data_IF_932864173816
#
_entry.id   IF_932864173816
#
_cell.length_a   1.000
_cell.length_b   1.000
_cell.length_c   1.000
_cell.angle_alpha   90.00
_cell.angle_beta   90.00
_cell.angle_gamma   90.00
#
_symmetry.space_group_name_H-M   'P 1'
#
loop_
_entity.id
_entity.type
_entity.pdbx_description
1 polymer ?
#
# COMPACT_ATOMS: atom_id res chain seq x y z
N UNK A 1 -19.48 13.26 11.04
CA UNK A 1 -20.43 13.07 10.42
C UNK A 1 -19.77 11.99 9.11
N UNK A 2 -19.61 10.52 10.20
CA UNK A 2 -18.99 9.32 9.42
C UNK A 2 -20.12 8.26 10.21
N UNK A 3 -20.77 8.37 10.67
CA UNK A 3 -21.75 7.59 11.26
C UNK A 3 -22.92 7.13 10.82
N UNK A 4 -23.28 7.24 9.56
CA UNK A 4 -24.15 6.53 8.99
C UNK A 4 -24.42 6.54 7.27
N UNK A 5 -23.60 5.75 6.69
CA UNK A 5 -23.81 5.19 5.49
C UNK A 5 -24.36 4.15 6.00
N UNK A 6 -26.02 4.14 5.25
CA UNK A 6 -26.96 3.15 5.12
C UNK A 6 -26.80 2.30 3.99
N UNK A 7 -25.87 1.35 4.46
CA UNK A 7 -25.14 0.04 3.96
C UNK A 7 -26.24 -0.66 4.15
N UNK A 8 -28.01 -0.87 3.33
CA UNK A 8 -29.02 -1.74 3.43
C UNK A 8 -28.25 -3.29 2.61
N UNK A 9 -29.27 -4.36 3.30
CA UNK A 9 -28.64 -5.51 2.72
C UNK A 9 -28.85 -5.99 1.21
N UNK A 10 -29.60 -4.99 0.97
CA UNK A 10 -29.40 -5.54 -0.97
C UNK A 10 -28.13 -4.85 -1.78
N UNK A 11 -27.46 -3.87 -1.01
CA UNK A 11 -26.05 -3.26 -1.87
C UNK A 11 -24.66 -3.59 -1.28
N UNK A 12 -24.80 -4.78 -0.60
CA UNK A 12 -23.53 -5.28 0.54
C UNK A 12 -22.71 -6.58 -0.61
N UNK A 13 -23.22 -7.48 -1.12
CA UNK A 13 -22.74 -8.34 -2.14
C UNK A 13 -21.89 -7.73 -2.90
N UNK A 14 -22.31 -6.55 -4.01
CA UNK A 14 -21.74 -5.88 -4.28
C UNK A 14 -20.31 -5.26 -4.14
N UNK A 15 -20.36 -4.67 -3.05
CA UNK A 15 -19.66 -3.28 -2.33
C UNK A 15 -17.84 -4.58 -1.80
N UNK A 16 -18.27 -5.79 -1.43
CA UNK A 16 -16.76 -6.54 -0.99
C UNK A 16 -15.65 -6.79 -1.56
N UNK A 17 -16.04 -6.53 -3.23
CA UNK A 17 -15.65 -6.67 -4.06
C UNK A 17 -14.03 -5.93 -4.08
N UNK A 18 -14.15 -4.21 -3.75
CA UNK A 18 -12.98 -3.71 -4.25
C UNK A 18 -12.06 -3.32 -2.80
N UNK A 19 -12.60 -4.24 -1.37
CA UNK A 19 -12.09 -3.69 0.08
C UNK A 19 -10.88 -5.18 0.17
N UNK A 20 -10.95 -6.05 -0.93
CA UNK A 20 -9.98 -7.34 -0.65
C UNK A 20 -8.78 -6.92 -1.27
N UNK A 21 -7.70 -6.45 -0.12
CA UNK A 21 -6.51 -6.52 0.06
C UNK A 21 -6.23 -7.71 0.38
N UNK A 22 -4.84 -7.82 -0.13
CA UNK A 22 -3.87 -9.17 0.22
C UNK A 22 -4.00 -9.09 1.72
N UNK A 23 -3.90 -10.42 2.36
CA UNK A 23 -4.21 -11.03 3.83
C UNK A 23 -3.36 -9.86 5.06
N UNK A 24 -2.25 -9.27 4.84
CA UNK A 24 -1.21 -9.04 5.39
C UNK A 24 -1.19 -7.15 6.08
N UNK A 25 -2.23 -6.29 5.75
CA UNK A 25 -2.14 -4.91 6.35
C UNK A 25 -2.56 -4.97 8.06
N UNK A 26 -3.83 -5.91 7.57
CA UNK A 26 -4.50 -5.94 9.06
C UNK A 26 -4.00 -5.83 10.64
N UNK A 27 -2.64 -6.68 10.22
CA UNK A 27 -1.98 -6.52 11.61
C UNK A 27 -0.54 -5.67 11.50
N UNK A 28 -0.28 -4.60 10.46
CA UNK A 28 0.90 -4.01 10.32
C UNK A 28 0.71 -2.93 10.27
N UNK A 29 -0.63 -2.10 10.81
CA UNK A 29 -0.88 -0.54 11.40
C UNK A 29 0.00 -0.54 12.33
N UNK A 30 0.24 -1.59 13.33
CA UNK A 30 1.00 -0.92 14.72
C UNK A 30 2.01 -1.35 14.82
N UNK A 31 2.80 -2.31 13.60
CA UNK A 31 3.84 -2.74 13.62
C UNK A 31 4.78 -1.69 12.65
N UNK A 32 4.69 -0.92 11.77
CA UNK A 32 5.09 -0.05 11.15
C UNK A 32 6.35 0.97 11.56
N UNK A 33 6.40 0.72 13.01
CA UNK A 33 7.81 0.97 13.74
C UNK A 33 8.90 0.89 13.35
N UNK A 34 9.00 -0.56 12.39
CA UNK A 34 10.56 -1.64 13.08
C UNK A 34 10.60 -1.93 11.60
N UNK A 35 10.83 -1.51 10.57
CA UNK A 35 11.44 -2.18 9.16
C UNK A 35 12.78 -1.99 9.04
N UNK A 36 13.86 -1.44 9.59
CA UNK A 36 14.98 -1.28 9.61
C UNK A 36 15.83 -2.78 10.15
N UNK A 37 15.14 -2.97 11.00
CA UNK A 37 15.72 -4.43 11.26
C UNK A 37 15.27 -5.84 11.71
N UNK A 38 16.31 -6.72 11.04
CA UNK A 38 15.74 -8.15 10.60
C UNK A 38 15.05 -8.65 11.62
N UNK A 39 14.64 -9.94 11.48
CA UNK A 39 13.61 -10.66 13.03
C UNK A 39 14.92 -11.31 14.14
N UNK A 40 16.00 -10.87 13.44
CA UNK A 40 17.32 -10.76 14.40
C UNK A 40 17.33 -10.05 15.92
N UNK A 41 16.90 -9.80 16.79
CA UNK A 41 17.42 -9.65 18.22
C UNK A 41 17.86 -8.42 18.42
N UNK A 42 18.55 -7.27 17.82
CA UNK A 42 18.73 -6.36 18.52
C UNK A 42 17.47 -5.46 19.10
N UNK A 43 17.70 -4.67 20.01
CA UNK A 43 17.42 -3.52 20.84
C UNK A 43 17.21 -2.10 19.82
N UNK A 44 15.59 -1.91 19.49
CA UNK A 44 15.31 -1.18 18.48
C UNK A 44 16.21 0.42 19.64
N UNK A 45 16.51 0.38 21.06
CA UNK A 45 16.98 1.33 21.15
C UNK A 45 18.41 1.77 21.20
N UNK A 46 19.47 0.77 20.61
CA UNK A 46 20.54 0.41 20.17
C UNK A 46 20.93 0.80 18.54
N UNK A 47 20.00 0.79 17.68
CA UNK A 47 19.62 0.78 16.40
C UNK A 47 19.74 2.19 16.41
N UNK A 48 18.53 2.84 16.86
CA UNK A 48 18.55 4.35 17.18
C UNK A 48 19.32 5.13 17.54
N UNK A 49 20.44 4.51 18.34
CA UNK A 49 22.09 5.09 18.52
C UNK A 49 22.70 4.98 17.90
N UNK A 50 22.65 4.10 17.07
CA UNK A 50 23.22 4.26 15.65
C UNK A 50 23.12 4.68 14.89
N UNK A 51 21.76 4.99 14.20
CA UNK A 51 21.36 6.08 13.40
C UNK A 51 21.87 7.39 14.17
N UNK A 52 21.86 7.82 15.33
CA UNK A 52 21.95 9.10 15.92
C UNK A 52 23.33 9.36 15.41
N UNK A 53 24.06 8.25 15.44
CA UNK A 53 25.53 9.10 15.15
C UNK A 53 25.87 9.27 13.83
N UNK A 54 25.31 8.81 12.81
CA UNK A 54 25.22 9.16 11.15
C UNK A 54 24.19 10.33 10.86
N UNK A 55 23.78 10.78 11.49
CA UNK A 55 22.67 12.39 11.27
C UNK A 55 21.17 11.71 10.90
N UNK A 56 21.24 10.11 10.95
CA UNK A 56 20.08 9.62 10.57
C UNK A 56 19.09 9.56 11.36
N UNK A 57 17.60 10.52 11.50
CA UNK A 57 16.97 9.91 12.63
C UNK A 57 15.98 8.83 11.65
N UNK A 58 15.19 8.02 12.61
CA UNK A 58 14.33 6.98 11.92
C UNK A 58 12.73 7.83 10.65
N UNK A 59 13.08 9.06 11.62
CA UNK A 59 12.20 9.65 10.39
C UNK A 59 12.52 10.14 8.91
N UNK A 60 14.15 10.19 8.76
CA UNK A 60 14.71 10.19 7.39
C UNK A 60 14.94 8.88 7.03
N UNK A 61 14.38 8.03 7.19
CA UNK A 61 14.48 6.90 6.66
C UNK A 61 13.01 6.24 6.39
N UNK A 62 11.88 6.74 6.79
CA UNK A 62 10.63 6.60 6.51
C UNK A 62 10.27 7.70 5.19
N UNK A 63 9.58 6.99 4.67
CA UNK A 63 9.36 7.61 3.12
C UNK A 63 8.12 8.71 3.10
N UNK A 64 7.52 8.71 4.93
CA UNK A 64 7.42 10.23 5.40
C UNK A 64 7.73 11.60 5.52
N UNK A 65 9.15 11.53 5.30
CA UNK A 65 9.36 12.74 5.50
C UNK A 65 10.72 13.31 4.22
N UNK A 66 10.35 14.18 3.07
CA UNK A 66 11.40 14.67 2.04
C UNK A 66 10.54 14.41 0.50
N UNK A 67 11.51 15.04 -0.19
CA UNK A 67 11.78 14.96 -1.41
C UNK A 67 12.14 13.54 -2.11
N UNK A 68 11.81 12.87 -3.47
CA UNK A 68 12.20 11.41 -3.71
C UNK A 68 13.51 11.65 -3.92
N UNK A 69 14.60 10.87 -3.09
CA UNK A 69 15.91 10.66 -2.77
C UNK A 69 16.26 10.07 -4.63
N UNK A 70 17.96 11.20 -4.54
CA UNK A 70 18.79 10.46 -5.93
C UNK A 70 19.44 8.96 -5.83
N UNK A 71 19.63 7.81 -6.40
CA UNK A 71 20.00 6.87 -6.71
C UNK A 71 22.08 7.14 -5.62
N UNK A 72 22.38 8.45 -5.82
CA UNK A 72 23.61 8.59 -5.27
C UNK A 72 23.11 9.16 -3.73
N UNK A 73 22.65 9.55 -3.21
CA UNK A 73 22.12 10.11 -1.90
C UNK A 73 21.97 8.76 -1.16
N UNK A 74 20.83 7.69 -1.92
CA UNK A 74 20.71 6.39 -1.20
C UNK A 74 22.13 5.20 -0.86
N UNK A 75 23.13 5.67 -2.18
CA UNK A 75 24.51 5.12 -2.01
C UNK A 75 24.79 5.24 -0.45
N UNK A 76 25.05 6.68 -0.43
CA UNK A 76 26.08 7.40 0.80
C UNK A 76 24.84 6.55 2.17
N UNK A 77 23.77 6.79 2.20
CA UNK A 77 22.70 6.55 3.18
C UNK A 77 23.63 5.00 3.64
N UNK A 78 23.06 3.97 2.29
CA UNK A 78 23.46 2.70 3.03
C UNK A 78 25.35 2.44 2.99
N UNK A 79 26.03 3.47 2.61
CA UNK A 79 27.49 3.42 2.90
C UNK A 79 27.61 3.83 4.73
N UNK A 80 26.78 4.77 4.91
CA UNK A 80 26.85 5.24 6.18
C UNK A 80 25.93 4.02 7.18
N UNK A 81 25.19 3.75 7.02
CA UNK A 81 24.64 2.50 7.47
C UNK A 81 25.80 1.43 7.77
N UNK A 82 26.47 0.70 7.18
CA UNK A 82 27.37 0.06 6.89
C UNK A 82 28.50 0.00 7.83
N UNK A 83 28.84 1.37 7.86
CA UNK A 83 30.04 1.95 8.91
C UNK A 83 29.41 1.58 9.81
N UNK A 84 28.19 2.34 10.38
CA UNK A 84 27.98 1.66 11.91
C UNK A 84 27.33 0.59 12.33
N UNK A 85 27.32 -0.54 11.44
CA UNK A 85 27.23 -1.79 11.72
C UNK A 85 25.71 -1.72 12.16
N UNK A 86 24.68 -1.16 11.00
CA UNK A 86 23.57 -1.16 11.53
C UNK A 86 22.80 -2.30 10.55
N UNK A 87 21.83 -3.28 11.22
CA UNK A 87 21.81 -4.66 11.42
C UNK A 87 20.06 -4.28 9.53
N UNK A 88 20.68 -4.25 8.42
CA UNK A 88 19.57 -3.74 8.03
C UNK A 88 19.22 -5.04 6.77
N UNK A 89 17.62 -5.02 7.07
CA UNK A 89 17.25 -6.21 6.07
C UNK A 89 16.46 -5.34 4.79
N UNK A 90 15.98 -4.46 4.86
CA UNK A 90 15.07 -4.01 4.69
C UNK A 90 15.57 -2.42 3.87
N UNK A 91 15.41 -1.54 2.86
CA UNK A 91 14.99 -0.39 2.65
C UNK A 91 14.09 0.61 1.48
N UNK A 92 13.15 1.39 2.47
CA UNK A 92 11.79 2.05 1.85
C UNK A 92 12.46 3.50 1.07
N UNK A 93 13.33 3.47 -0.22
CA UNK A 93 13.60 4.73 -0.15
C UNK A 93 11.54 5.75 -1.14
N UNK A 94 11.83 6.75 -1.48
CA UNK A 94 11.06 7.71 -1.97
C UNK A 94 10.68 7.99 -3.24
N UNK A 95 9.73 7.30 -3.98
CA UNK A 95 9.87 7.26 -5.51
C UNK A 95 9.23 8.62 -6.12
N UNK A 96 9.36 9.35 -7.24
CA UNK A 96 8.88 9.98 -7.47
C UNK A 96 7.13 9.80 -8.13
N UNK A 97 6.19 10.11 -8.06
CA UNK A 97 4.93 10.20 -8.15
C UNK A 97 4.25 9.83 -6.70
N UNK A 98 3.30 9.39 -6.96
CA UNK A 98 1.97 8.91 -5.78
C UNK A 98 1.42 7.59 -5.75
N UNK A 99 1.72 6.83 -4.67
CA UNK A 99 0.92 5.16 -4.96
C UNK A 99 -0.47 5.41 -3.66
N UNK A 100 -1.64 6.37 -4.58
CA UNK A 100 -2.98 6.51 -3.65
C UNK A 100 -3.25 4.89 -3.42
N UNK A 101 -4.00 4.94 -2.06
CA UNK A 101 -4.46 4.04 -1.81
C UNK A 101 -5.69 3.30 -2.23
N UNK A 102 -5.51 1.98 -3.51
CA UNK A 102 -6.78 1.34 -3.51
C UNK A 102 -6.73 2.23 -5.08
N UNK A 103 -6.12 2.66 -6.02
CA UNK A 103 -6.14 3.34 -7.13
C UNK A 103 -4.70 3.23 -7.56
N UNK A 104 -4.66 3.43 -8.69
CA UNK A 104 -3.24 3.43 -9.78
C UNK A 104 -2.58 4.51 -9.20
N UNK A 105 -1.00 4.35 -9.80
CA UNK A 105 0.08 5.08 -9.46
C UNK A 105 -0.20 6.51 -10.20
N UNK A 106 0.04 7.42 -9.65
CA UNK A 106 -0.18 8.81 -10.28
C UNK A 106 1.10 9.29 -10.59
N UNK A 107 1.63 9.10 -11.60
CA UNK A 107 3.38 10.31 -12.02
C UNK A 107 3.54 9.75 -13.75
N UNK A 108 4.91 9.27 -13.81
CA UNK A 108 5.56 9.13 -14.67
C UNK A 108 5.90 8.14 -14.88
N UNK A 109 5.25 6.64 -15.49
CA UNK A 109 5.97 5.47 -14.69
C UNK A 109 7.06 4.89 -15.83
N UNK A 110 7.43 5.84 -16.43
CA UNK A 110 9.09 5.80 -17.32
C UNK A 110 10.15 6.65 -16.49
N UNK A 111 9.96 7.01 -15.56
CA UNK A 111 10.83 7.91 -14.46
C UNK A 111 10.26 7.14 -13.33
N UNK A 112 9.25 6.51 -12.52
CA UNK A 112 9.41 5.59 -11.82
C UNK A 112 10.24 4.32 -12.17
N UNK A 113 10.18 3.36 -13.27
CA UNK A 113 11.03 2.33 -13.80
C UNK A 113 12.50 2.38 -13.43
N UNK A 114 12.74 3.90 -13.79
CA UNK A 114 14.47 4.29 -13.82
C UNK A 114 14.75 3.95 -12.49
N UNK A 115 14.49 4.68 -11.65
CA UNK A 115 14.58 5.18 -10.49
C UNK A 115 14.75 3.65 -9.74
N UNK A 116 13.23 2.87 -9.87
CA UNK A 116 13.59 1.65 -9.72
C UNK A 116 14.72 0.81 -10.04
N UNK A 117 14.88 0.61 -11.06
CA UNK A 117 15.75 0.12 -11.89
C UNK A 117 17.09 0.59 -10.83
N UNK A 118 17.26 1.95 -10.69
CA UNK A 118 19.01 2.14 -10.06
C UNK A 118 19.08 1.93 -8.86
N UNK A 119 17.81 1.76 -8.05
CA UNK A 119 17.71 1.73 -6.76
C UNK A 119 18.13 0.23 -6.45
N UNK A 120 17.66 -0.52 -7.06
CA UNK A 120 17.97 -2.05 -6.91
C UNK A 120 19.31 -2.45 -7.12
N UNK A 121 20.13 -1.48 -8.49
CA UNK A 121 21.97 -1.61 -9.01
C UNK A 121 22.30 -0.79 -7.42
N UNK A 122 22.26 0.14 -6.69
CA UNK A 122 22.49 0.90 -5.96
C UNK A 122 22.47 -0.07 -4.37
N UNK A 123 21.65 -1.30 -4.18
CA UNK A 123 21.09 -2.26 -3.40
C UNK A 123 22.42 -3.19 -3.52
N UNK A 124 22.39 -3.64 -4.93
CA UNK A 124 23.10 -4.93 -5.60
C UNK A 124 24.59 -4.38 -5.21
N UNK A 125 25.17 -3.16 -5.88
CA UNK A 125 26.18 -2.39 -5.15
C UNK A 125 26.75 -2.07 -3.94
N UNK A 126 25.78 -2.07 -3.05
CA UNK A 126 26.46 -1.75 -1.52
C UNK A 126 26.36 -2.47 -0.71
N UNK A 127 25.67 -3.92 -1.24
CA UNK A 127 25.71 -5.11 -0.56
C UNK A 127 27.11 -5.51 -0.93
N UNK A 128 27.92 -5.70 -1.78
CA UNK A 128 29.06 -5.86 -2.46
C UNK A 128 30.20 -5.51 -1.78
N UNK A 129 29.65 -3.82 -2.25
CA UNK A 129 31.10 -3.08 -1.82
C UNK A 129 31.52 -3.19 -0.32
N UNK A 130 30.14 -3.14 0.58
CA UNK A 130 29.80 -2.30 2.23
C UNK A 130 29.82 -3.54 2.84
N UNK A 131 29.34 -4.70 2.43
CA UNK A 131 29.39 -5.88 2.93
C UNK A 131 27.67 -5.75 3.96
N UNK A 132 26.82 -5.35 3.29
CA UNK A 132 25.79 -5.28 3.35
C UNK A 132 24.70 -6.90 2.94
N UNK A 133 23.73 -7.43 3.57
CA UNK A 133 22.93 -8.36 2.95
C UNK A 133 22.83 -8.87 2.02
N UNK A 134 23.21 -9.59 1.24
CA UNK A 134 23.12 -9.97 -0.05
C UNK A 134 21.31 -9.81 -0.68
N UNK A 135 20.74 -10.29 0.51
CA UNK A 135 19.41 -10.16 0.52
C UNK A 135 18.27 -9.19 0.56
N UNK A 136 19.48 -8.07 0.96
CA UNK A 136 18.47 -6.75 1.40
C UNK A 136 17.21 -6.25 -0.01
N UNK A 137 16.21 -5.86 1.26
CA UNK A 137 15.12 -5.92 0.34
C UNK A 137 15.09 -4.19 -0.34
N UNK A 138 14.37 -3.82 -1.39
CA UNK A 138 14.33 -2.79 -1.36
C UNK A 138 12.40 -2.90 -1.57
N UNK A 139 11.86 -1.92 -0.72
CA UNK A 139 10.31 -1.84 0.05
C UNK A 139 10.19 -0.32 -1.03
N UNK A 140 8.86 -0.86 -1.79
CA UNK A 140 8.15 0.23 -2.29
C UNK A 140 6.97 0.35 -1.19
N UNK A 141 6.72 1.58 -0.87
CA UNK A 141 5.51 2.28 0.19
C UNK A 141 5.28 3.21 -0.70
N UNK A 142 3.63 3.16 -0.53
CA UNK A 142 2.87 4.55 -0.78
C UNK A 142 3.53 5.17 0.66
N UNK A 143 4.16 6.41 0.93
CA UNK A 143 4.39 7.12 1.62
C UNK A 143 2.96 8.07 2.50
N UNK A 144 2.89 8.49 3.77
CA UNK A 144 2.24 9.53 4.48
C UNK A 144 0.55 10.19 3.32
N UNK A 145 1.36 10.22 1.54
CA UNK A 145 0.17 10.82 1.19
C UNK A 145 -0.71 9.70 0.51
N UNK A 146 -1.01 8.71 0.85
CA UNK A 146 -1.50 7.90 0.66
C UNK A 146 -3.57 7.60 0.42
N UNK A 147 -3.55 9.38 0.75
CA UNK A 147 -5.11 9.62 0.50
C UNK A 147 -5.18 10.96 -0.27
N UNK A 148 -5.44 10.66 -1.30
CA UNK A 148 -6.13 12.22 -2.38
C UNK A 148 -7.40 12.19 -2.76
N UNK A 149 -8.48 12.69 -1.71
CA UNK A 149 -9.53 12.69 -2.03
C UNK A 149 -10.10 14.10 -2.13
N UNK A 150 -10.47 14.46 -3.14
CA UNK A 150 -11.41 15.36 -3.37
C UNK A 150 -12.78 15.52 -2.75
N UNK A 151 -13.06 16.08 -1.96
CA UNK A 151 -14.71 16.43 -1.11
C UNK A 151 -15.49 16.56 -2.55
N UNK A 152 -15.02 17.82 -3.45
CA UNK A 152 -15.83 18.48 -4.20
C UNK A 152 -16.27 17.22 -5.69
N UNK A 153 -15.56 16.12 -5.65
CA UNK A 153 -15.87 15.46 -6.42
C UNK A 153 -16.81 13.77 -5.44
N UNK A 154 -16.90 13.33 -4.20
CA UNK A 154 -17.66 12.95 -3.92
C UNK A 154 -18.73 12.87 -3.47
N UNK A 155 -19.87 11.89 -3.98
CA UNK A 155 -21.34 12.34 -4.34
C UNK A 155 -22.11 12.62 -2.72
N UNK A 156 -23.25 13.62 -2.74
CA UNK A 156 -23.85 14.09 -1.74
C UNK A 156 -24.23 12.36 -0.94
N UNK A 157 -24.77 12.94 0.03
CA UNK A 157 -25.09 11.12 1.29
C UNK A 157 -26.24 11.28 0.83
N UNK A 158 -27.04 12.10 0.32
CA UNK A 158 -28.93 11.60 -0.52
C UNK A 158 -28.39 11.44 -2.04
N UNK A 159 -27.68 12.00 -2.78
CA UNK A 159 -27.17 11.24 -3.53
C UNK A 159 -27.03 9.68 -4.11
N UNK A 160 -26.12 9.33 -2.95
CA UNK A 160 -25.14 8.35 -2.63
C UNK A 160 -26.39 7.09 -2.05
N UNK A 161 -27.67 7.60 -1.54
CA UNK A 161 -28.29 6.78 -1.20
C UNK A 161 -29.69 6.40 -2.42
N UNK A 162 -29.91 7.30 -3.05
CA UNK A 162 -30.37 6.70 -4.54
C UNK A 162 -29.80 5.69 -5.24
N UNK A 163 -28.48 5.61 -5.02
CA UNK A 163 -27.60 3.81 -5.53
C UNK A 163 -27.82 2.96 -5.03
N UNK A 164 -28.33 2.12 -6.26
CA UNK A 164 -28.36 0.33 -5.97
C UNK A 164 -26.83 -0.13 -6.09
N UNK A 165 -27.22 -1.22 -5.76
CA UNK A 165 -25.70 -2.27 -5.56
C UNK A 165 -25.05 -2.07 -6.41
N UNK A 166 -25.66 -2.48 -8.01
CA UNK A 166 -24.45 -2.25 -9.33
C UNK A 166 -24.19 -0.99 -9.19
N UNK A 167 -24.59 -0.10 -9.15
CA UNK A 167 -24.52 1.28 -9.70
C UNK A 167 -22.95 1.49 -8.12
N UNK A 168 -23.40 1.50 -6.76
CA UNK A 168 -22.52 1.81 -6.21
C UNK A 168 -21.28 0.73 -6.35
N UNK A 169 -21.25 -0.99 -6.81
CA UNK A 169 -20.45 -1.35 -7.39
C UNK A 169 -19.50 -0.73 -8.31
N UNK A 170 -19.97 -0.41 -9.41
CA UNK A 170 -19.28 0.50 -10.91
C UNK A 170 -18.67 1.80 -10.18
N UNK A 171 -19.20 2.71 -9.37
CA UNK A 171 -18.46 3.65 -9.24
C UNK A 171 -16.88 3.05 -7.94
N UNK A 172 -16.78 2.00 -7.55
CA UNK A 172 -15.68 1.70 -6.11
C UNK A 172 -14.81 0.57 -6.88
N UNK A 173 -15.18 -0.59 -7.96
CA UNK A 173 -14.57 -1.15 -8.55
C UNK A 173 -13.15 -0.17 -9.19
N UNK A 174 -12.41 -1.11 -9.32
CA UNK A 174 -11.23 -0.27 -9.81
C UNK A 174 -10.93 -0.28 -10.92
N UNK A 175 -11.26 0.09 -11.76
CA UNK A 175 -11.88 -0.27 -13.67
C UNK A 175 -11.86 1.38 -14.42
N UNK A 176 -10.68 2.18 -14.15
CA UNK A 176 -10.75 3.20 -14.25
C UNK A 176 -11.00 3.62 -15.70
N UNK A 177 -10.95 3.14 -16.94
CA UNK A 177 -12.17 3.48 -18.00
C UNK A 177 -13.94 3.34 -18.07
N UNK A 178 -14.14 3.12 -17.20
CA UNK A 178 -15.57 2.98 -16.80
C UNK A 178 -15.84 4.63 -16.49
N UNK A 179 -17.00 5.18 -16.54
CA UNK A 179 -17.48 6.36 -16.99
C UNK A 179 -18.11 6.62 -15.15
N UNK A 180 -18.07 5.59 -14.66
CA UNK A 180 -18.94 5.41 -13.33
C UNK A 180 -17.84 5.26 -12.33
N UNK A 181 -16.54 4.65 -12.76
CA UNK A 181 -15.70 4.58 -11.66
C UNK A 181 -15.23 5.81 -11.00
N UNK A 182 -15.49 6.75 -9.82
CA UNK A 182 -14.61 7.36 -9.13
C UNK A 182 -13.42 7.11 -7.96
N UNK A 183 -12.68 7.33 -8.16
CA UNK A 183 -11.19 7.25 -7.51
C UNK A 183 -11.05 7.81 -6.22
N UNK A 184 -12.08 8.85 -6.01
CA UNK A 184 -11.91 9.20 -4.86
C UNK A 184 -13.13 8.93 -3.30
N UNK A 185 -14.05 7.78 -4.32
CA UNK A 185 -14.89 7.50 -3.57
C UNK A 185 -14.27 5.54 -2.63
N UNK A 186 -13.81 5.65 -4.22
CA UNK A 186 -13.03 4.17 -4.17
C UNK A 186 -12.12 4.22 -2.81
N UNK A 187 -11.52 5.74 -2.60
CA UNK A 187 -9.89 5.86 -1.67
C UNK A 187 -10.77 5.82 -0.46
N UNK A 188 -11.93 6.58 -0.32
CA UNK A 188 -13.03 7.03 0.87
C UNK A 188 -12.67 5.39 1.49
N UNK A 189 -13.77 4.64 0.87
CA UNK A 189 -13.93 3.16 1.41
C UNK A 189 -13.02 2.34 1.65
N UNK A 190 -12.09 2.67 0.72
CA UNK A 190 -10.80 1.55 1.13
C UNK A 190 -10.12 2.54 2.15
N UNK A 191 -9.99 3.31 2.88
CA UNK A 191 -9.72 3.73 3.61
C UNK A 191 -10.65 3.82 5.61
N UNK A 192 -11.91 3.38 4.99
CA UNK A 192 -12.80 4.01 5.93
C UNK A 192 -13.87 2.09 6.38
N UNK A 193 -12.95 1.39 6.14
CA UNK A 193 -13.23 -0.49 5.87
C UNK A 193 -12.74 -0.32 7.58
N UNK A 194 -12.33 0.43 8.45
CA UNK A 194 -12.02 0.15 9.95
C UNK A 194 -13.18 -0.04 10.72
N UNK A 195 -13.65 1.66 10.26
CA UNK A 195 -15.28 1.70 10.56
C UNK A 195 -16.60 0.42 10.36
N UNK A 196 -16.20 0.27 9.16
CA UNK A 196 -17.07 -0.90 9.08
C UNK A 196 -16.95 -2.16 9.66
N UNK A 197 -15.23 -2.31 9.65
CA UNK A 197 -15.03 -3.59 11.08
C UNK A 197 -15.77 -3.09 12.41
N UNK A 198 -16.20 -1.87 12.76
CA UNK A 198 -16.28 -1.60 14.22
C UNK A 198 -18.03 -2.32 14.37
N UNK A 199 -18.48 -2.59 13.32
CA UNK A 199 -20.13 -3.33 13.30
C UNK A 199 -20.29 -4.56 13.77
N UNK A 200 -18.90 -5.12 13.70
CA UNK A 200 -18.98 -6.27 14.55
C UNK A 200 -19.57 -7.57 14.01
N UNK A 201 -20.58 -8.44 14.48
CA UNK A 201 -21.55 -9.60 13.86
C UNK A 201 -22.43 -8.91 12.84
N UNK A 202 -22.96 -8.07 12.23
CA UNK A 202 -23.66 -7.17 11.53
C UNK A 202 -22.27 -7.32 10.34
N UNK A 203 -21.26 -7.02 10.38
CA UNK A 203 -20.38 -7.01 9.19
C UNK A 203 -20.20 -8.23 8.74
N UNK A 204 -19.73 -9.05 9.68
CA UNK A 204 -19.09 -10.80 9.58
C UNK A 204 -20.13 -11.36 9.25
N UNK A 205 -21.81 -11.55 9.33
CA UNK A 205 -22.77 -12.23 9.09
C UNK A 205 -23.29 -11.27 7.52
N UNK A 206 -23.00 -10.35 7.14
CA UNK A 206 -23.74 -9.85 5.94
C UNK A 206 -22.31 -10.74 5.14
N UNK A 207 -21.02 -11.01 5.33
CA UNK A 207 -20.23 -11.36 4.62
C UNK A 207 -20.39 -12.76 4.30
N UNK A 208 -20.68 -13.50 5.31
CA UNK A 208 -20.73 -15.01 5.34
C UNK A 208 -22.38 -15.46 4.38
N UNK A 209 -23.39 -14.53 4.92
CA UNK A 209 -24.37 -14.13 3.90
C UNK A 209 -24.21 -14.04 2.39
N UNK A 210 -23.06 -13.51 2.28
CA UNK A 210 -22.86 -13.30 0.86
C UNK A 210 -21.43 -14.07 0.49
N UNK A 211 -21.22 -14.95 1.00
CA UNK A 211 -19.88 -16.07 0.71
C UNK A 211 -19.09 -15.99 -0.74
N UNK A 212 -20.37 -16.18 -1.66
CA UNK A 212 -20.54 -17.04 -2.53
C UNK A 212 -20.05 -15.92 -3.40
N UNK A 213 -20.58 -14.75 -3.86
CA UNK A 213 -20.47 -13.85 -4.44
C UNK A 213 -19.38 -12.86 -3.85
N UNK A 214 -18.55 -12.86 -2.47
CA UNK A 214 -17.70 -12.66 -2.05
C UNK A 214 -16.41 -13.02 -2.65
N UNK A 215 -16.62 -14.55 -2.59
CA UNK A 215 -15.63 -15.49 -2.97
C UNK A 215 -15.05 -15.31 -4.30
N UNK A 216 -15.87 -15.28 -5.20
CA UNK A 216 -15.58 -15.13 -7.12
C UNK A 216 -14.81 -13.69 -6.73
N UNK A 217 -15.49 -12.35 -6.37
CA UNK A 217 -15.10 -11.43 -6.53
C UNK A 217 -13.73 -11.15 -6.23
N UNK A 218 -13.29 -11.89 -4.71
CA UNK A 218 -11.62 -11.99 -4.30
C UNK A 218 -11.31 -12.61 -5.11
N UNK A 219 -11.28 -13.37 -6.06
CA UNK A 219 -10.91 -14.33 -6.72
C UNK A 219 -10.69 -13.56 -8.14
N UNK A 220 -11.81 -12.97 -8.60
CA UNK A 220 -11.42 -12.44 -9.72
C UNK A 220 -10.44 -11.33 -9.50
N UNK A 221 -10.62 -10.36 -8.48
CA UNK A 221 -9.70 -9.51 -8.50
C UNK A 221 -8.37 -10.24 -7.88
N UNK A 222 -7.97 -10.92 -6.99
CA UNK A 222 -6.63 -11.12 -6.32
C UNK A 222 -6.08 -12.19 -7.82
N UNK A 223 -6.72 -12.81 -8.07
CA UNK A 223 -5.99 -14.22 -9.11
C UNK A 223 -5.69 -14.06 -10.86
N UNK A 224 -7.19 -13.15 -10.76
CA UNK A 224 -7.10 -12.62 -11.99
C UNK A 224 -6.35 -11.30 -12.84
N UNK A 225 -6.72 -10.55 -11.82
CA UNK A 225 -6.29 -9.34 -12.38
C UNK A 225 -5.05 -8.75 -11.41
N UNK A 226 -4.63 -9.26 -10.91
CA UNK A 226 -3.26 -8.92 -10.10
C UNK A 226 -2.23 -10.11 -10.31
N UNK A 227 -2.42 -11.38 -9.66
CA UNK A 227 -1.39 -12.67 -9.91
C UNK A 227 -1.14 -13.06 -11.36
N UNK A 228 -2.54 -13.39 -12.08
CA UNK A 228 -2.26 -13.78 -13.30
C UNK A 228 -1.40 -12.80 -14.60
N UNK A 229 -1.17 -11.46 -14.22
CA UNK A 229 -0.66 -10.27 -15.27
C UNK A 229 0.96 -10.75 -14.57
N UNK A 230 1.12 -10.58 -13.58
CA UNK A 230 2.43 -10.85 -12.84
C UNK A 230 3.12 -12.19 -13.40
N UNK A 231 2.43 -13.50 -13.06
CA UNK A 231 3.57 -14.71 -13.08
C UNK A 231 2.36 -15.56 -13.90
N UNK A 232 1.49 -15.44 -14.65
CA UNK A 232 1.07 -16.31 -15.78
C UNK A 232 0.96 -16.23 -17.34
N UNK A 233 1.97 -15.59 -17.61
CA UNK A 233 3.21 -15.75 -18.94
C UNK A 233 4.46 -16.26 -18.45
N UNK A 234 4.66 -16.62 -18.03
CA UNK A 234 5.90 -17.39 -17.65
C UNK A 234 6.01 -18.86 -16.55
N UNK A 235 4.97 -19.86 -17.88
CA UNK A 235 4.89 -21.23 -17.65
C UNK A 235 5.43 -21.55 -19.45
N UNK A 236 6.68 -21.61 -19.64
CA UNK A 236 6.94 -22.61 -20.53
C UNK A 236 6.58 -24.39 -20.41
N UNK A 237 5.77 -25.06 -21.08
CA UNK A 237 5.49 -25.66 -20.88
C UNK A 237 7.64 -27.16 -20.83
#
# INVERSE_FOLDING_TARGET
MLDELPLERRQIPHVVHPLVEPSGELRRDRRQRHTLVGEEGEDDEQVRRRLRRVGLVHAHLDDDVGAPRTPPQLLVILALLADEQVPLQTIAPKFTGRFNKGVDYVGDLAAFEREFSHDVAVLAYAAERYGLPRNLKLSVHSGSDKIDIDRARLPSPAELETWDGPRLAAAIRHVPSRPEFNPHVRQLLHVSFKVAAKHGSRYTDLLDANRDVVARQVTENILERHLRPLFGAAVPA
#
